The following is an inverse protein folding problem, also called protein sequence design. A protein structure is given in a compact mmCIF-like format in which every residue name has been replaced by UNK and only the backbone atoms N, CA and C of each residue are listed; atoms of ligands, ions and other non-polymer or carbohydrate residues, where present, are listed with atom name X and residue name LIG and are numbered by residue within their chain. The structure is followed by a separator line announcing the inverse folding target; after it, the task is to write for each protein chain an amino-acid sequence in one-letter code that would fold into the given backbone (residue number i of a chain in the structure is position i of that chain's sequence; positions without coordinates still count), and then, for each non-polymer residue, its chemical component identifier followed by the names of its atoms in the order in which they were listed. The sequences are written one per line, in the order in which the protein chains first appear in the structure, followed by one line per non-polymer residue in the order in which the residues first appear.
data_IF_305325336256
#
_entry.id   IF_305325336256
#
_cell.length_a   1.000
_cell.length_b   1.000
_cell.length_c   1.000
_cell.angle_alpha   90.00
_cell.angle_beta   90.00
_cell.angle_gamma   90.00
#
_symmetry.space_group_name_H-M   'P 1'
#
loop_
_entity.id
_entity.type
_entity.pdbx_description
1 polymer ?
#
# COMPACT_ATOMS: atom_id res chain seq x y z
N UNK A 1 -1.43 2.30 16.87
CA UNK A 1 -1.98 1.42 15.76
C UNK A 1 -1.55 1.81 14.48
N UNK A 2 -1.11 2.76 13.42
CA UNK A 2 -0.28 3.01 12.16
C UNK A 2 0.95 2.53 12.33
N UNK A 3 1.84 2.78 13.73
CA UNK A 3 3.03 2.17 13.78
C UNK A 3 3.13 0.50 13.71
N UNK A 4 2.28 0.04 13.86
CA UNK A 4 1.99 -1.46 13.56
C UNK A 4 2.25 -2.25 12.00
N UNK A 5 1.57 -1.48 11.16
CA UNK A 5 1.14 -1.56 10.06
C UNK A 5 2.44 -1.25 9.16
N UNK A 6 3.19 -0.18 9.60
CA UNK A 6 4.28 0.27 9.41
C UNK A 6 5.73 -0.91 9.48
N UNK A 7 5.77 -0.99 10.91
CA UNK A 7 5.97 -2.33 11.59
C UNK A 7 6.23 -3.28 10.18
N UNK A 8 5.16 -3.90 10.32
CA UNK A 8 4.63 -5.43 9.31
C UNK A 8 5.07 -5.16 8.56
N UNK A 9 4.62 -4.21 7.14
CA UNK A 9 4.96 -3.59 5.88
C UNK A 9 6.62 -3.47 5.57
N UNK A 10 7.27 -2.88 6.49
CA UNK A 10 9.28 -2.71 6.72
C UNK A 10 9.73 -3.67 7.26
N UNK A 11 9.15 -4.76 7.16
CA UNK A 11 9.84 -6.16 7.62
C UNK A 11 10.76 -6.85 5.96
N UNK A 12 11.81 -6.81 5.97
CA UNK A 12 12.30 -7.51 4.86
C UNK A 12 12.44 -8.53 4.98
N UNK A 13 12.19 -9.36 3.99
CA UNK A 13 12.27 -10.81 3.48
C UNK A 13 10.74 -11.38 4.18
N UNK A 14 9.87 -11.19 4.21
CA UNK A 14 8.40 -11.20 5.00
C UNK A 14 8.00 -11.17 3.61
N UNK A 15 7.69 -10.76 2.68
CA UNK A 15 6.75 -10.71 1.27
C UNK A 15 5.75 -10.37 1.55
N UNK A 16 4.88 -9.65 0.63
CA UNK A 16 3.49 -9.31 1.03
C UNK A 16 2.54 -10.45 1.36
N UNK A 17 2.54 -11.81 0.59
CA UNK A 17 2.10 -12.68 0.84
C UNK A 17 2.16 -13.37 2.45
N UNK A 18 3.36 -13.21 3.02
CA UNK A 18 3.65 -13.63 4.32
C UNK A 18 2.81 -12.58 5.43
N UNK A 19 2.63 -11.32 4.66
CA UNK A 19 2.46 -10.00 5.73
C UNK A 19 0.71 -11.13 5.63
N UNK A 20 -0.11 -10.71 4.73
CA UNK A 20 -1.65 -11.39 4.31
C UNK A 20 -1.37 -12.71 5.21
N UNK A 21 -0.59 -13.34 5.21
CA UNK A 21 -0.72 -14.37 6.10
C UNK A 21 -0.75 -14.19 7.57
N UNK A 22 0.30 -13.41 8.16
CA UNK A 22 -0.13 -13.29 8.91
C UNK A 22 -1.07 -12.04 9.34
N UNK A 23 -1.87 -11.32 8.98
CA UNK A 23 -2.82 -10.58 9.30
C UNK A 23 -3.98 -11.95 9.09
N UNK A 24 -4.47 -12.41 8.52
CA UNK A 24 -5.23 -13.59 8.35
C UNK A 24 -5.24 -13.99 9.54
N UNK A 25 -4.42 -14.45 9.80
CA UNK A 25 -4.23 -15.25 11.08
C UNK A 25 -4.39 -15.01 12.70
N UNK A 26 -3.93 -13.39 13.01
CA UNK A 26 -4.16 -13.19 13.71
C UNK A 26 -5.38 -11.83 14.13
N UNK A 27 -5.81 -10.97 12.72
CA UNK A 27 -6.60 -10.07 12.62
C UNK A 27 -6.01 -8.74 12.27
N UNK A 28 -4.79 -8.11 13.51
CA UNK A 28 -4.15 -7.21 13.26
C UNK A 28 -2.99 -7.40 13.42
N UNK A 29 -2.34 -6.06 12.85
CA UNK A 29 -1.11 -6.17 12.96
C UNK A 29 -0.41 -5.98 14.42
N UNK A 30 -1.08 -5.35 15.17
CA UNK A 30 -0.89 -5.48 16.65
C UNK A 30 -0.40 -6.38 17.36
N UNK A 31 -1.74 -7.44 17.05
CA UNK A 31 -1.84 -8.90 17.58
C UNK A 31 -0.71 -9.09 17.05
N UNK A 32 -0.15 -9.75 15.53
CA UNK A 32 0.97 -9.73 15.00
C UNK A 32 2.10 -9.65 15.70
N UNK A 33 2.25 -8.55 15.95
CA UNK A 33 3.28 -7.69 16.90
C UNK A 33 3.88 -8.24 18.24
N UNK A 34 3.23 -8.49 19.09
CA UNK A 34 2.68 -9.04 20.25
C UNK A 34 2.78 -10.76 20.44
N UNK A 35 2.45 -11.43 19.11
CA UNK A 35 2.77 -12.78 19.05
C UNK A 35 3.74 -13.07 19.44
N UNK A 36 3.98 -14.57 20.09
CA UNK A 36 5.64 -15.00 20.53
C UNK A 36 5.72 -15.71 19.10
N UNK A 37 7.09 -16.29 19.08
CA UNK A 37 7.63 -16.91 17.72
C UNK A 37 6.77 -18.09 17.50
N UNK A 38 6.58 -18.90 18.38
CA UNK A 38 6.17 -20.46 18.22
C UNK A 38 4.44 -19.81 17.90
N UNK A 39 3.70 -19.13 18.05
CA UNK A 39 2.56 -18.29 17.33
C UNK A 39 2.46 -18.05 16.04
N UNK A 40 4.06 -17.99 15.13
CA UNK A 40 4.24 -18.19 13.84
C UNK A 40 4.24 -18.97 12.85
N UNK A 41 4.18 -20.47 13.58
CA UNK A 41 4.46 -21.84 12.90
C UNK A 41 3.20 -22.11 12.85
N UNK A 42 3.66 -22.71 11.37
CA UNK A 42 2.23 -23.93 10.81
C UNK A 42 1.53 -22.40 9.76
N UNK A 43 1.43 -21.47 9.72
CA UNK A 43 0.90 -20.43 9.53
C UNK A 43 1.00 -20.88 7.65
N UNK A 44 0.16 -21.14 7.01
CA UNK A 44 0.06 -21.28 5.63
C UNK A 44 -0.09 -19.90 5.03
N UNK A 45 1.17 -20.03 3.78
CA UNK A 45 1.14 -18.51 2.93
C UNK A 45 2.51 -17.85 3.81
N UNK A 46 2.67 -18.33 4.93
CA UNK A 46 3.93 -17.72 5.58
C UNK A 46 5.09 -18.19 5.62
N UNK A 47 5.79 -18.38 4.54
CA UNK A 47 7.64 -18.81 4.02
C UNK A 47 8.29 -18.85 5.61
N UNK A 48 8.59 -17.76 5.87
CA UNK A 48 9.39 -17.08 6.73
C UNK A 48 9.16 -16.30 7.73
N UNK A 49 9.01 -16.67 8.99
CA UNK A 49 8.52 -16.02 10.26
C UNK A 49 9.63 -15.18 10.98
N UNK A 50 10.84 -15.09 10.45
CA UNK A 50 12.21 -14.89 10.87
C UNK A 50 12.29 -13.35 11.41
N UNK A 51 11.53 -12.69 10.59
CA UNK A 51 11.46 -10.69 9.95
C UNK A 51 10.74 -10.84 11.45
N UNK A 52 9.59 -11.40 12.02
CA UNK A 52 8.45 -11.14 13.04
C UNK A 52 9.13 -11.32 13.98
N UNK A 53 10.58 -11.89 14.42
CA UNK A 53 11.12 -11.48 15.43
C UNK A 53 11.51 -10.31 16.06
N UNK A 54 11.99 -9.39 15.07
CA UNK A 54 12.31 -8.27 15.09
C UNK A 54 11.49 -7.17 15.23
N UNK A 55 11.32 -6.99 16.01
CA UNK A 55 10.45 -5.97 17.27
C UNK A 55 10.47 -4.35 17.18
N UNK A 56 11.87 -4.26 16.75
CA UNK A 56 12.14 -2.55 16.51
C UNK A 56 11.13 -1.70 15.84
N UNK A 57 10.56 -0.32 16.44
CA UNK A 57 9.87 0.49 16.02
C UNK A 57 10.09 1.37 15.33
N UNK A 58 12.26 1.53 15.60
CA UNK A 58 12.10 2.56 15.83
C UNK A 58 12.03 3.60 13.36
N UNK A 59 12.05 2.49 12.60
CA UNK A 59 11.78 3.05 11.73
C UNK A 59 10.03 3.38 11.38
N UNK A 60 9.18 1.94 11.91
CA UNK A 60 8.36 2.83 11.64
C UNK A 60 7.91 4.17 11.99
N UNK A 61 8.03 4.66 13.51
CA UNK A 61 8.11 5.41 13.44
C UNK A 61 8.94 6.70 13.25
N UNK A 62 9.74 6.79 12.59
CA UNK A 62 10.49 7.64 11.87
C UNK A 62 9.67 7.84 10.35
N UNK A 63 9.08 6.85 9.72
CA UNK A 63 8.76 7.11 8.41
C UNK A 63 7.22 7.57 8.75
N UNK A 64 6.52 7.58 10.41
CA UNK A 64 4.98 8.29 10.95
C UNK A 64 5.71 9.76 10.57
N UNK A 65 6.83 10.16 11.44
CA UNK A 65 7.22 11.52 11.53
C UNK A 65 7.29 12.75 9.92
N UNK A 66 7.91 11.76 9.48
CA UNK A 66 7.83 12.08 7.75
C UNK A 66 6.73 12.33 7.62
N UNK A 67 6.00 11.03 7.04
CA UNK A 67 4.48 11.17 6.93
C UNK A 67 3.38 13.10 6.96
N UNK A 68 4.01 12.61 8.41
CA UNK A 68 3.18 14.00 8.95
C UNK A 68 3.53 15.42 8.47
N UNK A 69 5.34 15.45 8.92
CA UNK A 69 6.10 16.48 8.05
C UNK A 69 5.66 16.68 6.91
N UNK A 70 5.02 15.61 5.94
CA UNK A 70 4.98 16.19 4.74
C UNK A 70 3.84 15.74 4.13
N UNK A 71 3.03 16.31 5.19
CA UNK A 71 1.27 16.08 4.87
C UNK A 71 1.07 14.74 4.04
N UNK A 72 1.87 13.66 4.37
CA UNK A 72 1.29 12.19 3.67
C UNK A 72 0.12 11.45 4.70
N UNK A 73 -0.70 10.92 3.73
CA UNK A 73 -1.03 10.35 4.42
C UNK A 73 -1.00 8.99 4.79
N UNK A 74 -1.49 7.83 5.02
CA UNK A 74 -1.65 6.71 4.74
C UNK A 74 -2.74 6.04 5.28
N UNK A 75 -3.21 5.04 4.55
CA UNK A 75 -4.41 3.92 4.60
C UNK A 75 -4.19 3.08 4.46
N UNK A 76 -4.49 2.49 4.99
CA UNK A 76 -4.65 0.64 5.19
C UNK A 76 -5.20 -0.43 4.77
N UNK A 77 -4.86 -1.61 4.48
CA UNK A 77 -5.72 -2.12 4.17
C UNK A 77 -7.23 -2.93 4.31
N UNK A 78 -7.44 -2.36 5.85
CA UNK A 78 -8.80 -2.46 6.64
C UNK A 78 -9.21 -1.75 6.97
N UNK A 79 -8.69 -0.03 6.49
CA UNK A 79 -9.50 1.08 6.07
C UNK A 79 -10.86 0.73 5.23
N UNK A 80 -12.03 1.07 5.88
CA UNK A 80 -13.49 1.71 4.87
C UNK A 80 -13.15 2.18 3.54
N UNK A 81 -11.87 3.44 3.94
CA UNK A 81 -12.05 4.24 2.34
C UNK A 81 -10.45 3.60 1.43
N UNK A 82 -10.11 2.47 1.60
CA UNK A 82 -9.36 1.61 1.13
C UNK A 82 -10.03 1.14 -0.17
N UNK A 83 -9.55 1.54 -1.41
CA UNK A 83 -10.58 1.10 -2.59
C UNK A 83 -10.89 -0.71 -2.84
N UNK A 84 -11.74 -0.55 -2.62
CA UNK A 84 -12.52 -1.96 -3.00
C UNK A 84 -12.02 -2.71 -4.67
N UNK A 85 -11.66 -1.90 -5.78
CA UNK A 85 -10.88 -2.44 -6.77
C UNK A 85 -9.46 -2.98 -5.99
N UNK A 86 -8.81 -2.05 -5.90
CA UNK A 86 -7.53 -2.52 -5.43
C UNK A 86 -7.32 -3.40 -4.24
N UNK A 87 -8.26 -3.95 -3.59
CA UNK A 87 -8.24 -4.99 -2.04
C UNK A 87 -8.52 -6.26 -2.98
N UNK A 88 -8.70 -6.06 -4.28
CA UNK A 88 -9.65 -7.17 -4.88
C UNK A 88 -8.78 -7.85 -5.23
N UNK A 89 -7.29 -7.74 -6.03
CA UNK A 89 -6.13 -7.92 -6.69
C UNK A 89 -5.51 -9.01 -5.86
N UNK A 90 -4.65 -9.85 -6.57
CA UNK A 90 -4.48 -11.19 -5.70
C UNK A 90 -3.65 -10.93 -4.78
N UNK A 91 -2.58 -9.43 -4.75
CA UNK A 91 -1.39 -9.41 -3.97
C UNK A 91 -1.76 -7.67 -3.56
N UNK A 92 -2.70 -7.20 -2.97
CA UNK A 92 -2.97 -5.99 -2.33
C UNK A 92 -2.31 -5.47 -1.85
N UNK A 93 -1.63 -3.93 -1.72
CA UNK A 93 -0.73 -3.50 -0.74
C UNK A 93 -1.65 -2.92 0.44
N UNK A 94 -0.28 -3.40 1.26
CA UNK A 94 -0.93 -3.60 2.81
C UNK A 94 -1.51 -1.77 3.21
N UNK A 95 -0.33 -1.15 2.46
CA UNK A 95 -0.51 -0.15 2.59
C UNK A 95 -0.62 1.31 1.67
N UNK A 96 -1.09 2.29 1.62
CA UNK A 96 -1.36 3.31 0.41
C UNK A 96 -0.95 4.73 1.12
N UNK A 97 0.23 5.22 0.25
CA UNK A 97 0.56 6.79 1.06
C UNK A 97 0.25 7.42 -0.22
N UNK A 98 -0.91 8.95 0.22
CA UNK A 98 -1.44 9.67 -0.67
C UNK A 98 -0.88 11.43 -0.20
N UNK A 99 -1.29 11.91 -1.17
CA UNK A 99 -1.16 13.32 -0.62
C UNK A 99 -2.27 14.24 -1.33
N UNK A 100 -2.73 15.08 -0.36
CA UNK A 100 -4.10 16.09 -0.99
C UNK A 100 -5.57 14.84 -0.50
N UNK A 101 -6.30 14.68 -1.74
CA UNK A 101 -7.89 14.40 -1.64
C UNK A 101 -7.84 12.85 -2.56
N UNK A 102 -7.73 12.10 -1.55
CA UNK A 102 -8.10 10.69 -2.10
C UNK A 102 -9.28 10.78 -3.13
N UNK A 103 -9.26 10.48 -4.46
CA UNK A 103 -10.66 10.18 -5.18
C UNK A 103 -11.23 9.11 -4.73
N UNK A 104 -12.48 8.88 -5.00
CA UNK A 104 -13.13 7.77 -5.20
C UNK A 104 -12.65 6.74 -6.03
N UNK A 105 -12.42 6.46 -5.98
CA UNK A 105 -11.81 5.47 -7.14
C UNK A 105 -12.57 4.26 -7.71
N UNK A 106 -13.31 3.85 -6.47
CA UNK A 106 -14.13 3.30 -7.06
C UNK A 106 -15.82 3.26 -7.48
N UNK A 107 -16.01 4.64 -7.43
CA UNK A 107 -17.13 5.13 -8.07
C UNK A 107 -17.35 5.80 -8.93
N UNK A 108 -15.27 6.41 -9.78
CA UNK A 108 -15.53 6.87 -10.64
C UNK A 108 -14.75 6.09 -12.00
N UNK A 109 -14.71 6.10 -12.82
CA UNK A 109 -13.79 5.70 -14.08
C UNK A 109 -12.28 5.61 -13.96
N UNK A 110 -11.41 4.95 -13.82
CA UNK A 110 -10.37 5.16 -13.83
C UNK A 110 -9.34 4.82 -14.89
N UNK A 111 -8.94 5.63 -15.57
CA UNK A 111 -7.76 5.24 -17.02
C UNK A 111 -6.07 5.09 -16.78
N UNK A 112 -5.91 3.68 -16.58
CA UNK A 112 -4.21 3.86 -17.14
C UNK A 112 -3.39 4.49 -17.95
N UNK A 113 -2.96 5.12 -18.04
CA UNK A 113 -1.77 6.00 -18.49
C UNK A 113 -0.72 5.05 -18.40
N UNK A 114 0.00 4.49 -19.37
CA UNK A 114 1.26 3.91 -19.42
C UNK A 114 2.10 3.95 -20.64
N UNK A 115 3.31 4.31 -20.41
CA UNK A 115 4.74 4.63 -21.44
C UNK A 115 5.82 4.12 -21.24
N UNK A 116 6.44 4.67 -22.14
CA UNK A 116 8.27 3.97 -21.85
C UNK A 116 8.78 5.28 -21.07
N UNK A 117 9.69 5.01 -20.22
CA UNK A 117 10.40 5.87 -19.53
C UNK A 117 11.34 6.83 -20.61
N UNK A 118 11.10 6.73 -21.49
CA UNK A 118 12.14 7.86 -22.60
C UNK A 118 11.05 8.08 -23.61
N UNK A 119 10.46 8.50 -23.24
CA UNK A 119 8.99 8.65 -24.23
C UNK A 119 9.70 9.92 -25.35
N UNK A 120 9.28 9.93 -26.75
CA UNK A 120 9.29 10.92 -27.70
C UNK A 120 8.58 12.44 -27.22
N UNK A 121 8.79 13.28 -27.98
CA UNK A 121 8.43 14.81 -27.47
C UNK A 121 6.86 15.10 -28.01
N UNK A 122 6.71 13.72 -29.28
CA UNK A 122 5.37 13.40 -29.57
C UNK A 122 4.58 12.73 -28.53
N UNK A 123 5.29 11.59 -27.62
CA UNK A 123 4.85 10.61 -27.29
C UNK A 123 4.42 12.08 -25.46
N UNK A 124 5.09 12.92 -24.90
CA UNK A 124 4.60 13.44 -23.74
C UNK A 124 3.66 14.60 -24.36
N UNK A 125 3.22 15.21 -25.64
CA UNK A 125 2.62 15.68 -25.68
C UNK A 125 1.10 14.99 -26.20
N UNK A 126 1.35 13.78 -26.33
CA UNK A 126 0.10 13.05 -26.52
C UNK A 126 -0.54 12.75 -25.32
N UNK A 127 0.50 12.28 -24.37
CA UNK A 127 0.33 12.15 -23.24
C UNK A 127 -0.25 12.88 -22.39
N UNK A 128 0.01 14.56 -22.09
CA UNK A 128 -0.26 15.41 -21.75
C UNK A 128 -2.13 15.98 -22.16
N UNK A 129 -1.87 15.57 -23.35
CA UNK A 129 -3.02 16.45 -24.06
C UNK A 129 -4.43 15.14 -23.32
N UNK A 130 -4.03 14.13 -23.39
CA UNK A 130 -5.05 13.38 -23.11
C UNK A 130 -5.39 12.98 -22.10
N UNK A 131 -4.33 13.04 -21.45
CA UNK A 131 -5.05 13.13 -19.86
C UNK A 131 -5.31 14.43 -19.52
N UNK A 132 -5.24 15.17 -19.81
CA UNK A 132 -5.88 16.42 -19.80
C UNK A 132 -7.39 16.50 -19.97
N UNK A 133 -7.67 15.81 -20.96
CA UNK A 133 -9.11 15.76 -22.16
C UNK A 133 -9.73 14.75 -21.19
N UNK A 134 -9.08 13.49 -20.17
CA UNK A 134 -9.44 12.44 -19.52
C UNK A 134 -10.09 13.36 -18.26
N UNK A 135 -9.16 13.66 -17.61
CA UNK A 135 -9.38 14.59 -16.29
C UNK A 135 -10.56 15.34 -16.39
N UNK A 136 -10.61 16.03 -17.87
CA UNK A 136 -11.98 16.98 -17.26
C UNK A 136 -13.14 16.22 -18.12
N UNK A 137 -13.31 15.19 -18.39
CA UNK A 137 -14.25 14.38 -18.62
C UNK A 137 -14.91 13.59 -16.98
N UNK A 138 -13.93 13.60 -16.04
CA UNK A 138 -14.22 13.12 -14.50
C UNK A 138 -13.14 11.90 -14.32
N UNK A 139 -12.75 11.29 -15.42
CA UNK A 139 -12.10 10.20 -14.88
C UNK A 139 -10.76 10.69 -14.60
N UNK A 140 -10.20 9.52 -13.39
CA UNK A 140 -9.32 10.03 -12.69
C UNK A 140 -7.86 8.70 -13.60
N UNK A 141 -7.08 9.64 -13.54
CA UNK A 141 -5.74 9.12 -14.34
C UNK A 141 -4.98 8.49 -13.57
N UNK A 142 -4.42 7.15 -13.43
CA UNK A 142 -3.53 6.24 -12.94
C UNK A 142 -2.51 6.24 -13.65
N UNK A 143 -1.25 7.01 -13.51
CA UNK A 143 0.03 6.84 -14.43
C UNK A 143 1.27 6.12 -13.27
N UNK A 144 2.26 5.41 -13.59
CA UNK A 144 3.32 4.33 -12.76
C UNK A 144 4.63 5.41 -13.72
#
# INVERSE_FOLDING_TARGET
MLEYWLWLTTRRGLGRQGMHAALRRFGSPEAVFYADAEAYRGIEGLKNAEPLGDKDLTEPRRILSECHRKSIHILTWQDAAYPARLRSIDDPPLLLYYQGTLPDIDAEPVIAMVGTRHASLYGLQQGKMLGYQMGRLGAIVASG
#
